data_IF_700988685083
#
_entry.id   IF_700988685083
#
_cell.length_a   1.000
_cell.length_b   1.000
_cell.length_c   1.000
_cell.angle_alpha   90.00
_cell.angle_beta   90.00
_cell.angle_gamma   90.00
#
_symmetry.space_group_name_H-M   'P 1'
#
loop_
_entity.id
_entity.type
_entity.pdbx_description
1 polymer ?
#
# COMPACT_ATOMS: atom_id res chain seq x y z
N UNK A 1 5.28 21.64 -1.39
CA UNK A 1 5.16 20.58 -0.68
C UNK A 1 4.02 19.72 -1.56
N UNK A 2 4.28 18.64 -2.11
CA UNK A 2 3.54 17.79 -2.98
C UNK A 2 2.20 16.90 -2.34
N UNK A 3 2.53 16.78 -0.48
CA UNK A 3 1.08 16.02 -0.01
C UNK A 3 1.49 17.37 0.97
N UNK A 4 -0.01 17.70 1.45
CA UNK A 4 0.00 17.97 2.17
C UNK A 4 -0.28 17.26 3.74
N UNK A 5 0.34 18.04 4.78
CA UNK A 5 0.90 17.34 5.76
C UNK A 5 -0.61 17.38 6.79
N UNK A 6 -1.43 17.82 6.61
CA UNK A 6 -2.81 17.48 7.02
C UNK A 6 -3.48 15.94 7.02
N UNK A 7 -3.00 15.45 5.86
CA UNK A 7 -3.27 14.27 5.23
C UNK A 7 -2.57 12.84 6.16
N UNK A 8 -1.77 13.63 7.20
CA UNK A 8 -0.64 12.52 7.83
C UNK A 8 -1.39 12.47 8.85
N UNK A 9 -1.17 11.11 9.86
CA UNK A 9 -1.84 10.99 11.47
C UNK A 9 -0.83 11.63 12.13
N UNK A 10 -1.26 12.07 13.32
CA UNK A 10 -0.42 12.13 14.70
C UNK A 10 1.33 13.16 13.84
N UNK A 11 1.33 13.59 13.28
CA UNK A 11 2.12 14.60 12.52
C UNK A 11 2.46 16.30 13.71
N UNK A 12 1.48 16.22 13.95
CA UNK A 12 1.27 18.08 14.65
C UNK A 12 2.01 18.27 15.53
N UNK A 13 2.93 19.17 15.29
CA UNK A 13 3.84 19.77 16.28
C UNK A 13 5.31 18.87 16.04
N UNK A 14 5.43 17.43 15.42
CA UNK A 14 6.37 17.03 15.41
C UNK A 14 7.09 16.82 13.55
N UNK A 15 8.35 16.86 14.09
CA UNK A 15 9.34 17.13 12.67
C UNK A 15 10.00 15.70 12.68
N UNK A 16 9.61 14.82 11.31
CA UNK A 16 9.38 13.14 11.18
C UNK A 16 10.62 13.02 10.02
N UNK A 17 11.29 12.79 10.74
CA UNK A 17 12.79 12.43 9.69
C UNK A 17 13.16 10.88 9.57
N UNK A 18 12.42 10.11 10.30
CA UNK A 18 12.95 8.37 9.91
C UNK A 18 11.76 7.53 9.22
N UNK A 19 11.43 8.51 8.00
CA UNK A 19 10.64 7.86 7.00
C UNK A 19 11.01 6.49 6.39
N UNK A 20 12.34 6.48 6.50
CA UNK A 20 13.06 4.95 6.07
C UNK A 20 12.87 4.01 6.70
N UNK A 21 12.99 4.29 8.08
CA UNK A 21 12.64 3.22 9.41
C UNK A 21 10.67 3.27 9.23
N UNK A 22 10.34 4.10 9.88
CA UNK A 22 8.81 3.88 10.41
C UNK A 22 8.50 5.05 9.03
N UNK A 23 7.04 4.93 8.38
CA UNK A 23 7.00 5.52 7.86
C UNK A 23 5.57 5.87 7.95
N UNK A 24 5.01 7.61 8.29
CA UNK A 24 4.19 8.35 8.53
C UNK A 24 2.99 7.33 7.99
N UNK A 25 1.95 7.70 8.38
CA UNK A 25 0.68 6.81 8.28
C UNK A 25 -0.46 7.98 7.06
N UNK A 26 -1.46 7.93 6.49
CA UNK A 26 -2.18 8.47 5.96
C UNK A 26 -3.30 8.14 6.73
N UNK A 27 -4.02 9.43 6.88
CA UNK A 27 -5.41 9.32 7.24
C UNK A 27 -6.38 8.33 6.22
N UNK A 28 -6.07 8.16 4.69
CA UNK A 28 -6.69 6.94 4.11
C UNK A 28 -6.11 5.56 4.10
N UNK A 29 -5.01 5.59 5.21
CA UNK A 29 -4.62 3.94 5.53
C UNK A 29 -5.90 3.58 6.53
N UNK A 30 -6.64 4.16 7.43
CA UNK A 30 -7.11 3.76 8.30
C UNK A 30 -8.88 3.15 7.96
N UNK A 31 -9.48 4.02 7.01
CA UNK A 31 -10.74 3.82 5.95
C UNK A 31 -10.16 2.50 4.96
N UNK A 32 -9.00 2.39 5.02
CA UNK A 32 -9.12 1.41 3.99
C UNK A 32 -8.86 0.01 4.46
N UNK A 33 -7.94 0.00 5.62
CA UNK A 33 -7.79 -1.04 6.96
C UNK A 33 -9.40 -1.33 7.15
N UNK A 34 -10.22 -0.40 8.15
CA UNK A 34 -11.60 -0.42 7.43
C UNK A 34 -12.26 -1.35 6.43
N UNK A 35 -12.48 -0.72 5.55
CA UNK A 35 -13.00 -1.47 4.29
C UNK A 35 -12.14 -2.81 3.76
N UNK A 36 -10.73 -3.27 4.32
CA UNK A 36 -10.34 -4.33 4.05
C UNK A 36 -11.21 -5.65 5.12
N UNK A 37 -11.41 -4.90 6.42
CA UNK A 37 -11.79 -6.05 7.43
C UNK A 37 -13.53 -5.62 7.24
N UNK A 38 -13.68 -4.90 6.42
CA UNK A 38 -15.54 -5.04 6.29
C UNK A 38 -15.88 -6.14 5.22
N UNK A 39 -15.25 -5.77 3.88
CA UNK A 39 -15.29 -6.89 2.55
C UNK A 39 -14.58 -8.16 2.95
N UNK A 40 -14.15 -8.47 3.83
CA UNK A 40 -13.30 -9.92 4.45
C UNK A 40 -14.48 -10.40 5.17
N UNK A 41 -15.30 -9.93 5.67
CA UNK A 41 -17.02 -10.49 6.10
C UNK A 41 -17.58 -10.96 4.67
N UNK A 42 -17.88 -10.82 3.53
CA UNK A 42 -18.32 -11.26 2.28
C UNK A 42 -17.86 -12.06 2.05
N UNK A 43 -17.00 -12.98 2.74
CA UNK A 43 -16.55 -14.20 2.32
C UNK A 43 -15.51 -14.49 0.51
N UNK A 44 -16.47 -14.92 0.03
CA UNK A 44 -16.34 -15.33 -1.54
C UNK A 44 -16.47 -13.85 -2.33
N UNK A 45 -17.27 -12.72 -2.43
CA UNK A 45 -17.59 -11.69 -2.37
C UNK A 45 -16.23 -10.59 -2.46
N UNK A 46 -16.12 -10.81 -1.07
CA UNK A 46 -14.96 -10.06 -0.25
C UNK A 46 -13.53 -10.47 -1.32
N UNK A 47 -13.30 -11.60 -1.07
CA UNK A 47 -12.17 -11.66 -2.07
C UNK A 47 -11.69 -11.44 -3.28
N UNK A 48 -12.74 -11.40 -3.82
CA UNK A 48 -12.72 -10.17 -5.54
C UNK A 48 -12.66 -9.00 -5.27
N UNK A 49 -13.41 -8.45 -4.41
CA UNK A 49 -12.72 -6.91 -4.12
C UNK A 49 -11.36 -6.74 -4.07
N UNK A 50 -10.56 -7.71 -2.71
CA UNK A 50 -9.38 -7.62 -2.63
C UNK A 50 -8.40 -7.58 -3.91
N UNK A 51 -8.41 -9.12 -4.94
CA UNK A 51 -8.31 -8.95 -5.82
C UNK A 51 -8.30 -8.07 -6.70
N UNK A 52 -9.22 -7.29 -7.27
CA UNK A 52 -9.33 -6.07 -7.87
C UNK A 52 -8.72 -4.67 -7.57
N UNK A 53 -8.66 -4.47 -6.06
CA UNK A 53 -7.87 -3.52 -5.26
C UNK A 53 -6.36 -3.79 -5.78
N UNK A 54 -5.87 -4.82 -5.61
CA UNK A 54 -5.03 -5.60 -5.95
C UNK A 54 -3.85 -5.15 -7.30
N UNK A 55 -4.73 -5.73 -7.89
CA UNK A 55 -4.34 -5.34 -9.66
C UNK A 55 -4.48 -3.52 -9.84
N UNK A 56 -5.73 -3.03 -9.54
CA UNK A 56 -5.26 -1.89 -9.72
C UNK A 56 -4.01 -1.29 -8.92
N UNK A 57 -3.67 -1.89 -8.10
CA UNK A 57 -2.64 -1.14 -7.26
C UNK A 57 -1.35 -1.41 -8.41
N UNK A 58 -0.90 -2.46 -8.36
CA UNK A 58 -0.12 -2.87 -9.97
C UNK A 58 0.11 -2.12 -10.74
N UNK A 59 -1.29 -1.89 -11.58
CA UNK A 59 -1.38 -1.44 -13.05
C UNK A 59 -0.54 0.45 -12.70
N UNK A 60 -0.88 0.94 -11.08
CA UNK A 60 -0.18 2.13 -10.61
C UNK A 60 1.07 2.24 -10.37
N UNK A 61 1.59 1.72 -10.05
CA UNK A 61 3.54 1.05 -9.76
C UNK A 61 3.34 0.47 -11.30
N UNK A 62 2.69 -0.18 -11.94
CA UNK A 62 3.34 -0.54 -13.35
C UNK A 62 3.51 0.93 -14.21
N UNK A 63 2.56 1.75 -13.93
CA UNK A 63 2.63 3.54 -14.73
C UNK A 63 3.75 4.19 -14.16
N UNK A 64 4.12 4.19 -12.81
CA UNK A 64 4.86 4.59 -12.15
C UNK A 64 6.51 4.31 -12.84
N UNK A 65 6.74 2.81 -12.84
CA UNK A 65 8.09 2.28 -13.53
C UNK A 65 8.23 1.97 -15.43
N UNK A 66 6.98 2.58 -15.85
CA UNK A 66 6.59 2.44 -17.38
C UNK A 66 6.82 0.80 -18.08
N UNK A 67 6.10 0.14 -16.90
CA UNK A 67 5.90 -1.73 -17.02
C UNK A 67 4.54 -2.23 -17.60
N UNK A 68 4.67 -3.37 -17.75
CA UNK A 68 2.83 -4.16 -17.56
C UNK A 68 2.82 -4.18 -16.02
N UNK A 69 1.53 -4.27 -15.72
CA UNK A 69 0.93 -4.54 -14.50
C UNK A 69 1.27 -5.97 -14.01
N UNK A 70 1.61 -6.88 -14.84
CA UNK A 70 1.97 -8.18 -15.01
C UNK A 70 3.19 -8.86 -14.72
N UNK A 71 4.13 -7.64 -14.56
CA UNK A 71 5.54 -7.25 -14.23
C UNK A 71 5.48 -7.61 -13.27
N UNK A 72 4.86 -6.90 -12.28
CA UNK A 72 4.85 -6.32 -10.73
C UNK A 72 4.56 -7.74 -10.10
N UNK A 73 5.23 -7.86 -9.03
CA UNK A 73 4.89 -8.87 -8.15
C UNK A 73 5.17 -8.56 -6.35
N UNK A 74 3.94 -8.82 -5.50
CA UNK A 74 4.01 -8.36 -4.41
C UNK A 74 4.74 -9.44 -3.63
N UNK A 75 5.79 -8.59 -2.41
CA UNK A 75 6.41 -9.92 -1.96
C UNK A 75 6.27 -9.26 -0.12
N UNK A 76 6.44 -9.77 0.45
CA UNK A 76 6.55 -8.81 1.72
C UNK A 76 7.75 -8.53 2.61
N UNK A 77 8.79 -8.59 1.77
CA UNK A 77 9.84 -7.87 2.11
C UNK A 77 10.93 -8.10 1.17
N UNK A 78 12.14 -6.74 0.97
CA UNK A 78 13.61 -7.03 -0.38
C UNK A 78 14.39 -8.38 0.03
N UNK A 79 13.91 -8.85 1.52
CA UNK A 79 14.95 -9.80 1.93
C UNK A 79 14.46 -11.13 0.95
N UNK A 80 12.64 -11.37 1.02
CA UNK A 80 12.44 -12.52 0.42
C UNK A 80 12.46 -12.43 -0.88
N UNK A 81 12.19 -11.27 -1.61
CA UNK A 81 12.97 -10.87 -3.25
C UNK A 81 14.02 -11.52 -3.34
N UNK A 82 15.30 -10.57 -2.40
CA UNK A 82 16.66 -11.39 -2.98
C UNK A 82 16.85 -12.74 -3.10
N UNK A 83 16.40 -13.72 -1.41
CA UNK A 83 16.11 -15.01 -1.69
C UNK A 83 15.46 -15.87 -2.94
N UNK A 84 14.72 -15.31 -3.52
CA UNK A 84 13.86 -15.70 -4.66
C UNK A 84 14.48 -15.74 -5.72
N UNK A 85 15.56 -14.34 -5.64
CA UNK A 85 16.33 -14.36 -7.34
C UNK A 85 17.93 -15.61 -6.83
N UNK A 86 17.97 -15.78 -5.78
CA UNK A 86 18.90 -16.68 -5.54
C UNK A 86 18.92 -18.22 -5.69
#
# INVERSE_FOLDING_TARGET
>A
MLINPSEFIGLEGITHLCAGGETPMFKSHLDTVDRFFRDKLLGEEGRGKFEAVSYRCKEKVADLFHVKADDIAFLSSTSEGINLLV
#
